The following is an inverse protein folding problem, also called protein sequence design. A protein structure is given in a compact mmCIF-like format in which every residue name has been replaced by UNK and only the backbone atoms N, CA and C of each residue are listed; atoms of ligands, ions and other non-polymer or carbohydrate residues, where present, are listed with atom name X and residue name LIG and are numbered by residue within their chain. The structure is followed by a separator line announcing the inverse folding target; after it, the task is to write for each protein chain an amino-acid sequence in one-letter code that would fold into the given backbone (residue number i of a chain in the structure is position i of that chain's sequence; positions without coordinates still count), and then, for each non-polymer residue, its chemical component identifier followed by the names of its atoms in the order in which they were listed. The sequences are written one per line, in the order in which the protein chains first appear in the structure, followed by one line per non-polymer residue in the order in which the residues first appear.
data_IF_397674424696
#
_entry.id   IF_397674424696
#
_cell.length_a   1.000
_cell.length_b   1.000
_cell.length_c   1.000
_cell.angle_alpha   90.00
_cell.angle_beta   90.00
_cell.angle_gamma   90.00
#
_symmetry.space_group_name_H-M   'P 1'
#
loop_
_entity.id
_entity.type
_entity.pdbx_description
1 polymer ?
#
# COMPACT_ATOMS: atom_id res chain seq x y z
N UNK A 1 -11.85 -23.15 -4.20
CA UNK A 1 -12.35 -22.55 -2.98
C UNK A 1 -13.15 -20.64 -3.20
N UNK A 2 -14.51 -20.49 -3.16
CA UNK A 2 -14.36 -19.17 -3.27
C UNK A 2 -13.90 -18.32 -1.90
N UNK A 3 -13.35 -17.27 -2.83
CA UNK A 3 -12.69 -15.94 -1.81
C UNK A 3 -13.84 -15.09 -1.13
N UNK A 4 -13.62 -15.28 0.11
CA UNK A 4 -14.60 -13.66 0.69
C UNK A 4 -13.64 -12.50 0.71
N UNK A 5 -14.63 -11.54 0.38
CA UNK A 5 -13.99 -10.30 -0.20
C UNK A 5 -14.37 -9.29 1.04
N UNK A 6 -13.51 -7.84 1.21
CA UNK A 6 -14.32 -6.59 1.48
C UNK A 6 -14.04 -5.72 0.50
N UNK A 7 -14.56 -4.42 0.33
CA UNK A 7 -14.72 -3.78 -0.53
C UNK A 7 -13.80 -2.38 0.28
N UNK A 8 -12.99 -1.66 -0.23
CA UNK A 8 -12.27 -0.47 0.28
C UNK A 8 -11.71 0.28 -0.77
N UNK A 9 -12.30 1.13 -0.64
CA UNK A 9 -11.96 2.53 -1.32
C UNK A 9 -10.41 3.25 -1.38
N UNK A 10 -9.92 3.41 -2.45
CA UNK A 10 -8.40 4.07 -2.28
C UNK A 10 -8.29 5.05 -3.29
N UNK A 11 -7.21 5.82 -3.59
CA UNK A 11 -6.52 6.64 -4.52
C UNK A 11 -6.75 5.68 -6.11
N UNK A 12 -6.81 5.99 -6.98
CA UNK A 12 -6.29 5.12 -8.35
C UNK A 12 -5.54 4.88 -8.40
N UNK A 13 -4.38 5.26 -8.30
CA UNK A 13 -2.96 4.86 -8.54
C UNK A 13 -2.52 3.60 -7.23
N UNK A 14 -3.22 3.88 -6.28
CA UNK A 14 -3.27 2.56 -5.24
C UNK A 14 -4.00 1.60 -5.42
N UNK A 15 -5.01 1.57 -6.04
CA UNK A 15 -5.73 0.52 -6.80
C UNK A 15 -4.90 -0.04 -7.89
N UNK A 16 -4.66 0.32 -8.81
CA UNK A 16 -3.63 0.04 -9.95
C UNK A 16 -2.03 -0.74 -9.04
N UNK A 17 -1.54 -0.15 -8.08
CA UNK A 17 -0.52 -0.95 -7.27
C UNK A 17 -0.95 -2.03 -6.60
N UNK A 18 -1.88 -2.03 -5.95
CA UNK A 18 -2.26 -3.12 -5.10
C UNK A 18 -2.81 -4.51 -6.00
N UNK A 19 -3.96 -4.20 -7.13
CA UNK A 19 -3.84 -5.04 -8.15
C UNK A 19 -2.54 -6.12 -8.73
N UNK A 20 -1.71 -5.21 -8.68
CA UNK A 20 -0.40 -5.35 -10.05
C UNK A 20 0.87 -6.15 -8.87
N UNK A 21 0.48 -5.39 -7.46
CA UNK A 21 1.27 -6.22 -6.91
C UNK A 21 0.66 -7.64 -5.52
N UNK A 22 -0.49 -7.91 -5.71
CA UNK A 22 -1.17 -8.64 -4.71
C UNK A 22 -2.77 -9.12 -4.95
N UNK A 23 -3.02 -9.02 -6.68
CA UNK A 23 -3.60 -9.79 -7.68
C UNK A 23 -4.67 -9.02 -7.44
N UNK A 24 -5.55 -9.60 -7.96
CA UNK A 24 -7.28 -9.25 -8.05
C UNK A 24 -7.90 -10.30 -8.41
N UNK A 25 -8.68 -10.61 -6.74
CA UNK A 25 -8.98 -9.90 -5.95
C UNK A 25 -7.24 -9.90 -5.19
N UNK A 26 -7.29 -8.30 -4.22
CA UNK A 26 -5.89 -8.43 -3.52
C UNK A 26 -5.75 -9.53 -2.49
N UNK A 27 -4.75 -10.22 -2.47
CA UNK A 27 -4.51 -10.94 -1.50
C UNK A 27 -3.09 -10.95 -0.49
N UNK A 28 -2.68 -9.90 0.51
CA UNK A 28 -1.85 -9.72 1.61
C UNK A 28 -1.50 -11.01 1.90
N UNK A 29 -0.02 -10.69 2.22
CA UNK A 29 0.53 -11.92 3.23
C UNK A 29 0.38 -12.54 4.11
N UNK A 30 0.40 -13.53 4.89
CA UNK A 30 -0.17 -14.03 5.80
C UNK A 30 -0.06 -13.50 7.08
N UNK A 31 1.62 -13.19 7.38
CA UNK A 31 2.06 -12.43 8.33
C UNK A 31 1.81 -10.77 7.94
N UNK A 32 1.24 -10.32 7.39
CA UNK A 32 1.01 -9.02 7.27
C UNK A 32 0.97 -7.98 7.88
N UNK A 33 1.03 -6.61 8.53
CA UNK A 33 0.02 -5.77 8.88
C UNK A 33 -0.97 -5.74 8.73
N UNK A 34 -1.38 -5.57 7.26
CA UNK A 34 -2.58 -5.44 6.74
C UNK A 34 -4.16 -6.74 6.80
N UNK A 35 -3.49 -7.91 6.95
CA UNK A 35 -4.03 -8.93 7.48
C UNK A 35 -4.18 -9.33 8.84
N UNK A 36 -3.26 -8.51 10.30
CA UNK A 36 -3.57 -7.96 11.24
C UNK A 36 -4.86 -7.25 11.12
N UNK A 37 -4.67 -6.18 10.82
CA UNK A 37 -5.65 -5.21 11.02
C UNK A 37 -7.63 -5.89 10.68
N UNK A 38 -7.33 -6.61 9.32
CA UNK A 38 -8.27 -7.52 9.08
C UNK A 38 -8.97 -7.92 10.00
N UNK A 39 -8.28 -9.00 10.82
CA UNK A 39 -8.12 -10.15 11.55
C UNK A 39 -8.67 -9.79 12.59
N UNK A 40 -8.78 -8.46 13.24
CA UNK A 40 -8.74 -7.54 14.51
C UNK A 40 -9.99 -6.97 14.60
N UNK A 41 -10.72 -6.06 13.44
CA UNK A 41 -11.53 -5.45 13.01
C UNK A 41 -12.44 -6.47 12.49
N UNK A 42 -12.37 -7.50 11.90
CA UNK A 42 -13.63 -7.97 11.01
C UNK A 42 -14.49 -8.31 12.09
N UNK A 43 -16.02 -8.40 11.87
CA UNK A 43 -17.23 -8.34 12.74
C UNK A 43 -17.86 -9.29 12.30
N UNK A 44 -18.95 -10.25 12.97
CA UNK A 44 -20.10 -10.80 12.49
C UNK A 44 -21.07 -9.61 11.47
N UNK A 45 -21.86 -10.41 10.30
CA UNK A 45 -22.24 -9.35 9.49
C UNK A 45 -23.53 -8.81 10.54
N UNK A 46 -24.59 -7.69 10.57
CA UNK A 46 -25.34 -7.59 11.03
C UNK A 46 -26.39 -8.12 10.05
N UNK A 47 -27.50 -8.87 10.89
CA UNK A 47 -28.72 -9.42 10.79
C UNK A 47 -29.49 -7.81 9.52
N UNK A 48 -29.94 -8.84 9.01
CA UNK A 48 -30.55 -8.08 7.74
C UNK A 48 -29.65 -6.96 6.58
N UNK A 49 -28.38 -7.28 6.96
CA UNK A 49 -27.33 -6.41 6.19
C UNK A 49 -26.57 -7.18 4.81
N UNK A 50 -27.35 -6.33 3.57
CA UNK A 50 -26.95 -7.10 2.59
C UNK A 50 -25.71 -7.07 2.21
N UNK A 51 -24.80 -8.11 1.25
CA UNK A 51 -23.54 -8.14 0.88
C UNK A 51 -23.22 -6.60 0.25
N UNK A 52 -22.17 -6.03 0.68
CA UNK A 52 -21.78 -4.55 0.26
C UNK A 52 -21.43 -4.77 -1.85
N UNK A 53 -21.63 -3.96 -2.80
CA UNK A 53 -21.36 -4.09 -4.01
C UNK A 53 -19.93 -3.28 -4.11
N UNK A 54 -19.44 -3.59 -5.01
CA UNK A 54 -17.99 -2.81 -5.81
C UNK A 54 -18.29 -1.32 -6.23
N UNK A 55 -18.11 -0.09 -5.23
CA UNK A 55 -17.79 1.19 -6.21
C UNK A 55 -16.94 1.05 -6.70
N UNK A 56 -16.83 1.88 -8.05
CA UNK A 56 -15.48 2.04 -8.89
C UNK A 56 -14.59 2.15 -8.33
N UNK A 57 -14.53 3.14 -7.57
CA UNK A 57 -12.95 3.29 -6.69
C UNK A 57 -12.74 2.11 -5.70
N UNK A 58 -13.64 1.37 -5.36
CA UNK A 58 -13.34 0.03 -4.52
C UNK A 58 -12.34 -0.97 -5.12
N UNK A 59 -11.50 -1.33 -3.79
CA UNK A 59 -10.75 -2.83 -4.51
C UNK A 59 -11.25 -3.51 -3.82
N UNK A 60 -11.23 -4.98 -4.18
CA UNK A 60 -11.54 -5.83 -3.32
C UNK A 60 -10.25 -6.58 -2.51
N UNK A 61 -10.22 -6.61 -1.21
CA UNK A 61 -9.44 -7.61 -0.39
C UNK A 61 -9.98 -8.67 0.11
N UNK A 62 -8.93 -9.44 -0.20
CA UNK A 62 -9.45 -11.11 0.09
C UNK A 62 -9.53 -10.80 1.74
N UNK A 63 -10.62 -11.59 2.89
CA UNK A 63 -10.28 -12.22 3.86
C UNK A 63 -9.31 -13.07 4.10
N UNK A 64 -8.42 -12.64 4.92
CA UNK A 64 -7.71 -13.88 5.44
C UNK A 64 -8.73 -15.10 6.53
N UNK A 65 -8.29 -16.53 6.28
CA UNK A 65 -8.86 -17.80 6.76
C UNK A 65 -8.29 -17.56 8.23
N UNK A 66 -9.36 -17.30 9.32
CA UNK A 66 -9.24 -17.60 10.72
C UNK A 66 -9.91 -18.58 11.27
N UNK A 67 -9.16 -19.53 12.30
CA UNK A 67 -9.99 -20.76 12.63
C UNK A 67 -10.89 -20.03 13.88
N UNK A 68 -10.54 -18.59 14.36
CA UNK A 68 -11.86 -18.07 15.10
C UNK A 68 -12.75 -17.61 14.86
N UNK A 69 -12.40 -16.85 13.43
CA UNK A 69 -13.63 -15.93 12.69
C UNK A 69 -13.61 -16.52 11.33
N UNK A 70 -14.34 -17.45 10.86
CA UNK A 70 -14.67 -18.06 9.89
C UNK A 70 -15.33 -16.34 8.65
N UNK A 71 -14.93 -16.40 7.50
CA UNK A 71 -15.16 -15.47 6.67
C UNK A 71 -16.42 -15.62 6.37
N UNK A 72 -17.41 -17.07 6.31
CA UNK A 72 -18.83 -16.94 5.62
C UNK A 72 -19.95 -15.98 6.82
N UNK A 73 -19.10 -15.96 7.96
CA UNK A 73 -19.94 -15.30 9.16
C UNK A 73 -19.12 -13.67 9.36
N UNK A 74 -18.10 -14.00 9.61
CA UNK A 74 -17.27 -12.54 9.89
C UNK A 74 -16.73 -12.30 8.11
N UNK A 75 -17.68 -11.28 7.84
CA UNK A 75 -17.08 -10.77 6.68
C UNK A 75 -17.86 -9.04 6.33
N UNK A 76 -17.76 -8.47 8.04
CA UNK A 76 -17.95 -7.37 7.72
C UNK A 76 -17.03 -6.16 8.34
N UNK A 77 -16.88 -5.15 7.70
CA UNK A 77 -16.12 -4.09 7.88
C UNK A 77 -17.42 -2.89 8.60
N UNK A 78 -17.13 -1.93 9.13
CA UNK A 78 -17.55 -0.96 9.39
C UNK A 78 -16.95 0.16 9.01
N UNK A 79 -17.08 1.28 9.03
CA UNK A 79 -16.49 2.69 8.14
C UNK A 79 -15.07 3.11 8.69
N UNK A 80 -15.29 2.77 10.52
CA UNK A 80 -14.04 3.15 10.85
C UNK A 80 -12.66 2.23 10.96
N UNK A 81 -12.94 0.43 10.54
CA UNK A 81 -12.60 -0.64 10.70
C UNK A 81 -11.54 -0.60 9.03
N UNK A 82 -12.91 -0.06 8.37
CA UNK A 82 -12.37 0.27 6.54
C UNK A 82 -11.30 1.52 6.47
N UNK A 83 -11.48 2.73 7.31
CA UNK A 83 -10.20 3.54 7.29
C UNK A 83 -9.35 2.94 7.59
N UNK A 84 -9.15 1.85 8.99
CA UNK A 84 -7.91 1.77 9.82
C UNK A 84 -7.05 1.17 8.64
N UNK A 85 -7.70 0.30 7.89
CA UNK A 85 -7.56 -0.91 6.36
C UNK A 85 -6.65 0.30 5.25
N UNK A 86 -7.44 1.12 4.91
CA UNK A 86 -6.76 1.97 4.17
C UNK A 86 -5.75 3.08 4.57
N UNK A 87 -5.20 2.80 5.67
CA UNK A 87 -4.25 3.86 6.43
C UNK A 87 -3.18 2.61 6.25
N UNK A 88 -3.33 1.74 6.90
CA UNK A 88 -2.12 0.25 6.50
C UNK A 88 -1.42 0.69 5.63
N UNK A 89 -2.76 0.42 4.58
CA UNK A 89 -2.05 0.35 2.69
C UNK A 89 -1.59 1.35 2.35
N UNK A 90 -1.79 2.61 2.93
CA UNK A 90 -1.47 3.69 2.45
C UNK A 90 0.07 3.80 3.13
N UNK A 91 0.08 3.31 4.35
CA UNK A 91 1.54 3.79 5.08
C UNK A 91 2.66 2.49 4.18
N UNK A 92 2.12 1.23 3.96
CA UNK A 92 2.79 0.09 3.53
C UNK A 92 3.00 0.79 2.07
N UNK A 93 2.10 1.59 0.89
CA UNK A 93 2.53 2.19 -0.11
C UNK A 93 4.03 3.24 0.15
N UNK A 94 3.61 4.12 0.92
CA UNK A 94 4.62 4.94 1.56
C UNK A 94 6.25 4.34 1.84
N UNK A 95 5.90 3.35 2.36
CA UNK A 95 7.35 2.38 2.72
C UNK A 95 7.76 1.94 1.29
N UNK A 96 6.85 1.14 0.60
CA UNK A 96 7.44 0.69 -0.98
C UNK A 96 7.99 1.59 -1.56
N UNK A 97 7.16 2.48 -1.61
CA UNK A 97 7.55 4.04 -2.70
C UNK A 97 9.13 4.34 -2.31
N UNK A 98 9.03 4.99 -0.62
CA UNK A 98 10.66 5.57 -0.17
C UNK A 98 11.71 4.68 -0.19
N UNK A 99 11.59 3.50 -0.16
CA UNK A 99 12.42 2.31 -0.05
C UNK A 99 13.02 2.13 -1.70
N UNK A 100 12.39 2.36 -2.34
CA UNK A 100 12.93 2.22 -3.88
C UNK A 100 13.24 3.75 -4.64
N UNK A 101 12.91 4.35 -4.43
CA UNK A 101 12.60 5.64 -4.72
C UNK A 101 13.94 6.67 -3.52
N UNK A 102 14.39 6.57 -2.42
CA UNK A 102 15.16 6.89 -1.49
C UNK A 102 16.76 7.61 -2.14
N UNK A 103 17.16 6.31 -3.02
CA UNK A 103 18.37 6.85 -3.05
C UNK A 103 18.46 7.49 -4.93
N UNK A 104 17.79 7.97 -4.80
CA UNK A 104 17.24 8.81 -6.19
C UNK A 104 17.62 10.37 -5.90
N UNK A 105 18.59 10.69 -5.16
CA UNK A 105 19.68 11.82 -5.20
C UNK A 105 21.05 11.65 -5.59
N UNK A 106 21.36 10.19 -5.78
CA UNK A 106 22.52 10.29 -6.67
C UNK A 106 22.53 9.93 -8.41
N UNK A 107 21.42 10.28 -8.43
CA UNK A 107 21.27 9.47 -9.68
C UNK A 107 21.02 10.87 -10.79
N UNK A 108 21.85 10.85 -11.74
CA UNK A 108 21.92 12.04 -12.86
C UNK A 108 21.24 12.08 -13.70
N UNK A 109 19.96 11.16 -13.70
CA UNK A 109 18.92 11.62 -14.65
C UNK A 109 18.18 12.50 -14.08
N UNK A 110 17.49 13.07 -15.37
CA UNK A 110 16.17 14.13 -15.09
C UNK A 110 15.02 13.24 -14.11
N UNK A 111 15.25 13.95 -13.13
CA UNK A 111 14.28 12.79 -11.54
C UNK A 111 12.95 12.47 -12.39
N UNK A 112 12.19 13.14 -12.83
CA UNK A 112 10.90 12.92 -13.11
C UNK A 112 11.04 11.32 -14.38
N UNK A 113 12.25 11.17 -14.81
CA UNK A 113 12.13 9.59 -15.34
C UNK A 113 12.22 8.56 -14.72
N UNK A 114 12.93 8.72 -13.29
CA UNK A 114 12.67 7.81 -12.18
C UNK A 114 11.57 7.83 -11.92
N UNK A 115 10.59 8.60 -11.38
CA UNK A 115 9.38 8.34 -11.15
C UNK A 115 8.32 7.48 -11.90
N UNK A 116 8.78 7.93 -13.36
CA UNK A 116 7.62 7.02 -14.69
C UNK A 116 7.87 5.99 -14.74
N UNK A 117 9.53 5.10 -14.37
CA UNK A 117 10.05 3.99 -14.45
C UNK A 117 9.47 3.19 -13.19
N UNK A 118 8.88 3.98 -12.15
CA UNK A 118 8.88 3.50 -10.91
C UNK A 118 7.35 3.30 -11.06
N UNK A 119 6.81 4.00 -11.89
CA UNK A 119 5.28 4.27 -11.84
C UNK A 119 4.92 2.61 -12.64
N UNK A 120 5.68 2.84 -14.04
CA UNK A 120 5.39 1.15 -14.79
C UNK A 120 6.11 0.12 -14.13
N UNK A 121 6.85 0.24 -13.46
CA UNK A 121 7.41 -0.69 -12.78
C UNK A 121 6.45 -1.52 -11.58
N UNK A 122 5.40 -0.49 -11.15
CA UNK A 122 4.60 -0.94 -10.05
C UNK A 122 3.73 -1.18 -10.55
N UNK A 123 3.14 -1.17 -11.94
CA UNK A 123 1.67 -1.37 -12.39
C UNK A 123 0.96 -0.03 -12.12
N UNK A 124 1.52 1.10 -12.24
CA UNK A 124 0.60 2.39 -11.91
C UNK A 124 1.29 3.04 -13.24
N UNK A 125 -0.32 3.66 -13.72
CA UNK A 125 -0.09 4.84 -14.74
C UNK A 125 1.21 5.94 -14.75
N UNK A 126 1.79 6.03 -16.10
CA UNK A 126 2.72 7.11 -15.91
C UNK A 126 1.97 8.68 -15.65
N UNK A 127 0.45 8.89 -15.89
CA UNK A 127 -0.28 9.97 -15.79
C UNK A 127 -0.22 10.03 -14.24
N UNK A 128 0.03 9.80 -13.14
CA UNK A 128 0.36 9.14 -11.51
C UNK A 128 1.79 9.74 -11.25
N UNK A 129 2.77 9.71 -11.91
CA UNK A 129 4.01 9.96 -11.78
C UNK A 129 4.44 11.22 -10.85
N UNK A 130 3.41 12.53 -11.84
CA UNK A 130 3.79 13.55 -10.90
C UNK A 130 3.27 13.56 -9.28
N UNK A 131 2.35 12.83 -9.41
CA UNK A 131 1.47 12.66 -8.19
C UNK A 131 2.41 11.82 -6.88
N UNK A 132 2.52 11.01 -7.60
CA UNK A 132 3.87 9.88 -6.72
C UNK A 132 5.05 10.88 -6.46
N UNK A 133 5.71 12.15 -7.22
CA UNK A 133 6.83 12.98 -7.02
C UNK A 133 6.56 13.77 -5.62
N UNK A 134 5.27 14.34 -5.99
CA UNK A 134 5.26 15.00 -5.00
C UNK A 134 4.37 14.48 -3.45
N UNK A 135 4.27 13.78 -3.61
CA UNK A 135 4.10 12.72 -2.07
C UNK A 135 5.74 12.44 -1.76
N UNK A 136 6.53 11.93 -2.50
CA UNK A 136 7.60 11.96 -1.88
C UNK A 136 8.50 12.83 -1.83
N UNK A 137 7.83 14.08 -2.23
CA UNK A 137 8.96 15.20 -1.89
C UNK A 137 8.57 15.90 -0.69
N UNK A 138 7.19 15.81 -0.55
CA UNK A 138 6.54 16.42 1.00
C UNK A 138 7.52 15.58 2.42
N UNK A 139 7.33 14.04 1.80
CA UNK A 139 7.54 13.49 3.07
C UNK A 139 9.36 13.64 3.02
N UNK A 140 9.63 13.72 2.02
CA UNK A 140 11.32 14.51 2.60
C UNK A 140 11.49 15.51 3.02
N UNK A 141 10.75 16.31 2.95
CA UNK A 141 10.94 18.13 3.61
C UNK A 141 10.68 18.22 4.94
N UNK A 142 9.36 17.18 5.40
CA UNK A 142 9.02 17.24 6.90
C UNK A 142 9.95 16.84 7.38
N UNK A 143 10.93 15.42 7.00
CA UNK A 143 11.53 14.68 7.92
C UNK A 143 13.41 16.02 8.21
N UNK A 144 13.47 16.41 6.72
CA UNK A 144 14.47 17.60 6.43
C UNK A 144 14.37 18.14 7.33
N UNK A 145 13.30 19.22 7.52
CA UNK A 145 12.76 19.79 8.49
C UNK A 145 12.92 19.67 10.30
N UNK A 146 13.08 18.98 10.63
CA UNK A 146 13.01 18.02 11.81
C UNK A 146 14.70 17.57 11.96
N UNK A 147 15.75 17.66 10.69
CA UNK A 147 17.24 17.61 10.63
C UNK A 147 16.91 15.72 10.45
N UNK A 148 16.35 15.48 10.54
CA UNK A 148 16.05 13.79 10.18
C UNK A 148 16.80 13.70 8.61
N UNK A 149 18.14 12.99 8.38
CA UNK A 149 18.46 12.13 7.16
C UNK A 149 17.58 10.96 6.45
N UNK A 150 16.85 11.04 6.10
CA UNK A 150 16.66 9.86 5.04
C UNK A 150 17.04 9.01 4.14
N UNK A 151 18.43 9.86 3.99
CA UNK A 151 18.82 9.17 2.80
C UNK A 151 19.86 7.82 3.44
N UNK A 152 20.41 6.82 2.82
CA UNK A 152 21.56 5.78 3.08
C UNK A 152 22.63 6.29 2.79
N UNK A 153 23.52 6.84 4.00
CA UNK A 153 24.66 7.58 3.71
C UNK A 153 25.80 6.55 3.50
N UNK A 154 25.07 5.32 3.40
CA UNK A 154 26.33 3.87 3.00
C UNK A 154 26.25 3.41 1.64
N UNK A 155 27.49 3.83 0.76
CA UNK A 155 28.18 3.12 0.04
C UNK A 155 29.35 4.00 -0.49
N UNK A 156 30.17 4.38 0.55
CA UNK A 156 31.40 4.29 0.26
C UNK A 156 32.11 3.59 1.03
N UNK A 157 32.32 1.63 0.63
CA UNK A 157 32.94 0.65 1.45
C UNK A 157 34.79 1.13 0.87
N UNK A 158 35.15 1.53 2.47
CA UNK A 158 36.37 1.96 2.34
C UNK A 158 37.17 0.07 2.41
N UNK A 159 37.37 -0.15 1.26
CA UNK A 159 38.16 -1.36 1.19
C UNK A 159 38.91 -1.48 0.22
N UNK A 160 39.63 -0.36 -0.29
CA UNK A 160 40.31 0.08 -0.66
C UNK A 160 42.28 0.33 -0.06
N UNK A 161 42.37 -0.48 0.86
CA UNK A 161 43.36 -1.23 1.79
C UNK A 161 43.78 -2.51 1.72
N UNK A 162 44.47 -2.63 0.28
CA UNK A 162 45.66 -3.95 0.43
C UNK A 162 46.43 -3.72 -0.90
#
# INVERSE_FOLDING_TARGET
MSKFVVYVEVEPYMKQWLTHSFGDPVEFPVNSNENAVLRRFITKRPINNQPEKPGERDVAICIPYSKAKNPETYNFLNGHAKQALTESIKDLFRLNMWCDLGDLNDMSCKKMSAFRSWCVQQGIDIEYAETIRMKWYRMRKAYQEKGINLFNLKRCKKDDFS
#
